data_IF_573990582558
#
_entry.id   IF_573990582558
#
_cell.length_a   1.000
_cell.length_b   1.000
_cell.length_c   1.000
_cell.angle_alpha   90.00
_cell.angle_beta   90.00
_cell.angle_gamma   90.00
#
_symmetry.space_group_name_H-M   'P 1'
#
loop_
_entity.id
_entity.type
_entity.pdbx_description
1 polymer ?
#
# COMPACT_ATOMS: atom_id res chain seq x y z
N UNK A 1 -41.41 -4.90 -10.83
CA UNK A 1 -41.86 -5.34 -11.19
C UNK A 1 -42.79 -7.05 -11.58
N UNK A 2 -43.09 -7.17 -12.80
CA UNK A 2 -43.48 -8.22 -13.34
C UNK A 2 -42.24 -9.09 -13.73
N UNK A 3 -42.84 -11.04 -13.64
CA UNK A 3 -42.55 -11.81 -14.05
C UNK A 3 -41.44 -11.36 -15.91
N UNK A 4 -42.56 -10.75 -16.21
CA UNK A 4 -41.87 -10.55 -17.60
C UNK A 4 -40.56 -9.36 -17.87
N UNK A 5 -40.67 -8.44 -16.85
CA UNK A 5 -39.44 -7.83 -16.16
C UNK A 5 -38.21 -8.31 -15.87
N UNK A 6 -38.47 -9.47 -14.83
CA UNK A 6 -37.36 -10.37 -14.35
C UNK A 6 -36.91 -11.09 -15.30
N UNK A 7 -37.63 -11.48 -15.92
CA UNK A 7 -37.01 -12.33 -17.31
C UNK A 7 -36.30 -11.67 -18.50
N UNK A 8 -36.66 -10.84 -18.56
CA UNK A 8 -36.21 -9.29 -19.26
C UNK A 8 -35.29 -8.72 -19.47
N UNK A 9 -34.73 -8.74 -17.84
CA UNK A 9 -33.60 -8.37 -17.73
C UNK A 9 -32.22 -9.25 -17.42
N UNK A 10 -31.41 -8.07 -18.62
CA UNK A 10 -30.51 -8.68 -19.09
C UNK A 10 -29.32 -9.16 -17.75
N UNK A 11 -28.72 -9.99 -17.28
CA UNK A 11 -28.39 -10.41 -16.50
C UNK A 11 -26.92 -9.84 -16.73
N UNK A 12 -25.94 -9.59 -17.89
CA UNK A 12 -25.10 -9.35 -17.97
C UNK A 12 -24.82 -7.81 -17.80
N UNK A 13 -26.01 -6.75 -18.02
CA UNK A 13 -26.26 -5.64 -17.91
C UNK A 13 -26.08 -5.24 -16.03
N UNK A 14 -26.79 -6.44 -15.36
CA UNK A 14 -26.42 -6.82 -13.93
C UNK A 14 -25.26 -6.68 -13.47
N UNK A 15 -24.74 -7.71 -14.07
CA UNK A 15 -23.21 -7.72 -13.67
C UNK A 15 -22.51 -6.86 -13.88
N UNK A 16 -22.68 -6.13 -14.99
CA UNK A 16 -21.79 -5.06 -15.62
C UNK A 16 -21.98 -3.59 -14.64
N UNK A 17 -23.07 -3.40 -14.00
CA UNK A 17 -23.47 -2.62 -13.14
C UNK A 17 -22.68 -2.76 -11.99
N UNK A 18 -22.58 -4.29 -11.64
CA UNK A 18 -22.01 -4.53 -9.89
C UNK A 18 -20.37 -4.15 -10.02
N UNK A 19 -19.95 -4.61 -11.02
CA UNK A 19 -18.42 -4.36 -11.73
C UNK A 19 -18.06 -2.92 -11.57
N UNK A 20 -18.73 -1.76 -11.75
CA UNK A 20 -18.84 -0.54 -11.71
C UNK A 20 -18.49 0.00 -10.10
N UNK A 21 -18.59 -0.97 -9.63
CA UNK A 21 -18.25 -0.40 -7.83
C UNK A 21 -16.90 -0.51 -7.82
N UNK A 22 -16.27 0.07 -7.04
CA UNK A 22 -14.51 0.41 -7.45
C UNK A 22 -14.02 -0.77 -6.70
N UNK A 23 -14.42 -1.50 -5.30
CA UNK A 23 -13.65 -2.71 -4.63
C UNK A 23 -14.16 -3.81 -5.15
N UNK A 24 -15.18 -4.11 -6.50
CA UNK A 24 -15.75 -5.17 -6.87
C UNK A 24 -14.63 -5.77 -7.78
N UNK A 25 -14.23 -6.73 -7.72
CA UNK A 25 -13.49 -7.28 -8.88
C UNK A 25 -14.08 -7.81 -9.74
N UNK A 26 -15.30 -8.78 -9.71
CA UNK A 26 -15.96 -9.31 -10.28
C UNK A 26 -16.95 -9.52 -9.79
N UNK A 27 -18.16 -9.55 -10.61
CA UNK A 27 -19.51 -10.63 -10.12
C UNK A 27 -19.94 -11.71 -11.55
N UNK A 28 -21.02 -12.76 -10.57
CA UNK A 28 -21.47 -13.04 -11.46
C UNK A 28 -22.60 -13.43 -11.21
N UNK A 29 -23.57 -13.07 -12.29
CA UNK A 29 -25.15 -13.33 -11.68
C UNK A 29 -25.42 -14.38 -12.73
N UNK A 30 -26.60 -15.21 -12.17
CA UNK A 30 -27.63 -16.18 -12.70
C UNK A 30 -28.99 -16.00 -12.09
N UNK A 31 -29.67 -16.44 -13.17
CA UNK A 31 -30.97 -16.50 -13.29
C UNK A 31 -31.62 -17.60 -12.76
N UNK A 32 -32.44 -17.87 -11.21
CA UNK A 32 -32.90 -19.16 -10.53
C UNK A 32 -34.43 -19.28 -10.87
N UNK A 33 -34.58 -20.34 -11.40
CA UNK A 33 -36.25 -20.65 -11.79
C UNK A 33 -36.69 -20.92 -10.98
N UNK A 34 -38.07 -20.22 -10.38
CA UNK A 34 -38.86 -19.26 -11.23
C UNK A 34 -38.68 -18.15 -11.43
N UNK A 35 -38.15 -17.27 -10.07
CA UNK A 35 -37.75 -15.68 -10.06
C UNK A 35 -36.81 -15.53 -9.12
N UNK A 36 -35.68 -15.85 -8.56
CA UNK A 36 -34.62 -15.49 -8.48
C UNK A 36 -33.14 -15.18 -9.11
N UNK A 37 -32.38 -14.52 -8.91
CA UNK A 37 -30.86 -14.12 -8.90
C UNK A 37 -30.18 -14.73 -7.96
N UNK A 38 -29.04 -15.46 -8.72
CA UNK A 38 -28.20 -15.78 -7.49
C UNK A 38 -26.86 -14.52 -8.17
N UNK A 39 -26.04 -13.89 -7.23
CA UNK A 39 -25.25 -13.30 -7.15
C UNK A 39 -23.76 -13.66 -6.77
N UNK A 40 -22.74 -13.79 -6.86
CA UNK A 40 -21.39 -14.08 -6.98
C UNK A 40 -20.71 -12.91 -6.74
N UNK A 41 -20.85 -12.31 -5.73
CA UNK A 41 -19.06 -11.02 -5.56
C UNK A 41 -18.05 -11.50 -5.45
N UNK A 42 -16.80 -10.98 -6.67
CA UNK A 42 -15.39 -11.22 -5.49
C UNK A 42 -15.14 -10.10 -5.62
N UNK A 43 -14.72 -9.39 -4.39
CA UNK A 43 -14.19 -7.93 -3.75
C UNK A 43 -12.73 -8.16 -3.87
N UNK A 44 -11.61 -7.08 -4.15
CA UNK A 44 -10.11 -6.86 -3.88
C UNK A 44 -10.00 -6.69 -2.63
N UNK A 45 -8.98 -7.59 -2.26
CA UNK A 45 -8.24 -7.73 -1.04
C UNK A 45 -7.15 -6.35 -0.77
N UNK A 46 -7.84 -5.07 0.12
CA UNK A 46 -6.26 -4.89 0.31
C UNK A 46 -5.29 -5.07 0.96
N UNK A 47 -4.22 -5.19 1.11
CA UNK A 47 -2.76 -5.37 1.02
C UNK A 47 -1.90 -3.79 1.60
N UNK A 48 -1.96 -2.98 1.76
CA UNK A 48 -1.70 -1.56 1.87
C UNK A 48 -2.77 -0.82 1.17
N UNK A 49 -2.54 0.59 2.00
CA UNK A 49 -2.86 2.16 1.72
C UNK A 49 -1.94 2.42 0.59
N UNK A 50 -2.38 3.10 -0.75
CA UNK A 50 -1.76 3.63 -1.10
C UNK A 50 -1.87 4.72 -1.63
N UNK A 51 -0.87 6.01 -2.03
CA UNK A 51 -1.12 7.02 -1.98
C UNK A 51 -1.92 7.91 -1.00
N UNK A 52 -1.91 7.65 -0.08
CA UNK A 52 -3.10 7.63 1.54
C UNK A 52 -4.42 7.23 1.66
N UNK A 53 -4.73 7.41 -0.04
CA UNK A 53 -6.44 7.50 -0.11
C UNK A 53 -7.10 6.58 -0.76
N UNK A 54 -5.90 5.25 -1.75
CA UNK A 54 -6.35 4.42 -2.46
C UNK A 54 -5.96 3.11 -1.01
N UNK A 55 -6.23 1.81 -2.11
CA UNK A 55 -5.43 0.72 -1.75
C UNK A 55 -5.09 0.13 -2.64
N UNK A 56 -4.24 -1.05 -2.64
CA UNK A 56 -3.60 -2.17 -3.38
C UNK A 56 -3.33 -3.55 -3.16
N UNK A 57 -3.88 -4.24 -4.08
CA UNK A 57 -3.82 -5.79 -3.82
C UNK A 57 -2.36 -6.52 -4.15
N UNK A 58 -2.43 -7.36 -3.44
CA UNK A 58 -1.11 -8.34 -3.45
C UNK A 58 -0.54 -8.10 -4.75
N UNK A 59 -1.29 -8.08 -6.20
CA UNK A 59 -1.08 -8.30 -7.59
C UNK A 59 -0.64 -7.10 -8.21
N UNK A 60 -0.68 -5.92 -7.34
CA UNK A 60 -0.56 -4.76 -7.85
C UNK A 60 -1.16 -3.80 -8.53
N UNK A 61 -2.89 -4.18 -8.20
CA UNK A 61 -4.11 -3.41 -8.64
C UNK A 61 -4.74 -2.56 -7.74
N UNK A 62 -4.24 -1.07 -7.71
CA UNK A 62 -5.25 -0.05 -7.45
C UNK A 62 -6.56 -0.02 -7.10
N UNK A 63 -7.32 0.35 -6.35
CA UNK A 63 -8.81 0.32 -6.12
C UNK A 63 -9.11 1.28 -5.04
N UNK A 64 -10.11 1.71 -5.11
CA UNK A 64 -10.54 2.58 -4.01
C UNK A 64 -11.84 2.13 -2.73
N UNK A 65 -11.81 2.03 -1.71
CA UNK A 65 -12.47 1.37 -1.08
C UNK A 65 -12.89 2.23 0.50
N UNK A 66 -13.85 2.76 0.70
CA UNK A 66 -14.91 3.52 1.95
C UNK A 66 -13.91 2.93 2.92
N UNK A 67 -13.57 3.75 4.04
CA UNK A 67 -12.41 3.60 5.01
C UNK A 67 -13.35 2.55 5.71
N UNK A 68 -14.83 2.77 6.43
CA UNK A 68 -15.62 2.19 6.88
C UNK A 68 -15.21 0.70 6.40
N UNK A 69 -14.91 0.52 5.61
CA UNK A 69 -15.02 -0.97 5.28
C UNK A 69 -14.02 -1.97 5.10
N UNK A 70 -12.79 -1.11 5.73
CA UNK A 70 -11.53 -1.60 5.66
C UNK A 70 -11.46 -2.84 7.70
N UNK A 71 -11.60 -3.94 6.75
CA UNK A 71 -11.58 -5.17 7.75
C UNK A 71 -10.18 -5.07 8.87
N UNK A 72 -9.18 -4.71 7.71
CA UNK A 72 -7.96 -4.80 8.61
C UNK A 72 -7.16 -3.72 9.02
N UNK A 73 -7.20 -3.39 10.11
CA UNK A 73 -6.85 -2.91 11.15
C UNK A 73 -5.40 -1.59 10.98
N UNK A 74 -4.38 -2.60 10.35
CA UNK A 74 -3.22 -2.05 10.13
C UNK A 74 -2.34 -2.59 8.96
N UNK A 75 -2.59 -1.77 8.05
CA UNK A 75 -2.20 -1.59 6.66
C UNK A 75 -0.87 -1.35 7.09
N UNK A 76 0.08 -1.19 6.19
CA UNK A 76 1.63 -0.67 5.14
C UNK A 76 0.73 0.51 4.50
N UNK A 77 1.93 2.08 4.59
CA UNK A 77 1.94 2.91 3.17
C UNK A 77 2.81 2.63 2.85
N UNK A 78 1.85 2.80 1.45
CA UNK A 78 2.82 2.47 -0.02
C UNK A 78 2.76 3.75 -0.81
N UNK A 79 3.48 4.35 -1.21
CA UNK A 79 2.92 5.38 -2.26
C UNK A 79 3.76 5.26 -3.93
N UNK A 80 3.72 5.82 -4.64
CA UNK A 80 4.55 6.52 -5.96
C UNK A 80 3.61 6.22 -7.02
N UNK A 81 4.01 6.42 -8.61
CA UNK A 81 3.17 6.22 -9.79
C UNK A 81 2.46 5.12 -9.91
N UNK A 82 0.88 5.32 -10.09
CA UNK A 82 -0.30 3.56 -10.21
C UNK A 82 0.84 2.67 -11.07
N UNK A 83 1.50 3.31 -11.57
CA UNK A 83 2.46 1.63 -13.03
C UNK A 83 3.07 0.99 -12.29
N UNK A 84 3.68 1.65 -11.25
CA UNK A 84 5.12 1.41 -10.13
C UNK A 84 4.17 0.16 -9.11
N UNK A 85 3.12 0.42 -8.59
CA UNK A 85 2.87 -0.59 -7.56
C UNK A 85 3.25 -1.97 -7.20
N UNK A 86 3.42 -2.60 -7.93
CA UNK A 86 3.97 -4.17 -8.09
C UNK A 86 5.26 -4.09 -7.57
N UNK A 87 6.36 -2.84 -8.38
CA UNK A 87 7.74 -2.96 -7.86
C UNK A 87 7.64 -2.17 -6.06
N UNK A 88 7.35 -1.56 -6.01
CA UNK A 88 6.95 -0.86 -4.15
C UNK A 88 6.37 -1.94 -3.29
N UNK A 89 5.74 -2.83 -3.85
CA UNK A 89 5.27 -3.97 -3.38
C UNK A 89 6.35 -4.90 -2.95
N UNK A 90 7.26 -5.18 -4.20
CA UNK A 90 8.13 -6.18 -3.94
C UNK A 90 9.08 -5.51 -3.20
N UNK A 91 9.21 -4.02 -2.99
CA UNK A 91 10.38 -3.48 -2.24
C UNK A 91 9.97 -3.47 -0.93
N UNK A 92 8.68 -3.13 -0.66
CA UNK A 92 7.98 -3.41 0.67
C UNK A 92 7.86 -5.13 0.90
N UNK A 93 7.73 -5.77 0.40
CA UNK A 93 7.88 -6.98 0.96
C UNK A 93 9.65 -7.55 1.51
N UNK A 94 10.19 -7.36 0.80
CA UNK A 94 11.81 -7.62 1.00
C UNK A 94 12.23 -6.80 2.14
N UNK A 95 11.81 -5.52 1.93
CA UNK A 95 12.51 -4.19 3.12
C UNK A 95 11.85 -4.56 5.02
N UNK A 96 10.51 -5.06 4.41
CA UNK A 96 9.80 -5.50 5.59
C UNK A 96 10.41 -6.52 6.68
N UNK A 97 10.86 -7.79 5.32
CA UNK A 97 11.27 -9.22 5.99
C UNK A 97 12.96 -8.81 6.44
N UNK A 98 13.36 -8.10 5.65
CA UNK A 98 14.80 -7.67 6.13
C UNK A 98 14.76 -6.91 7.43
N UNK A 99 14.00 -6.00 7.30
CA UNK A 99 14.29 -4.80 8.86
C UNK A 99 13.93 -5.70 10.21
N UNK A 100 12.41 -6.45 9.86
CA UNK A 100 12.46 -7.52 11.05
C UNK A 100 13.30 -8.14 11.52
N UNK A 101 14.09 -8.68 10.77
CA UNK A 101 14.99 -9.63 11.11
C UNK A 101 16.14 -8.38 11.74
N UNK A 102 16.19 -7.24 11.76
CA UNK A 102 16.97 -6.51 12.58
C UNK A 102 16.23 -6.10 13.79
N UNK A 103 15.22 -6.32 14.02
CA UNK A 103 14.45 -5.48 14.92
C UNK A 103 13.97 -4.24 14.53
N UNK A 104 13.72 -4.09 13.50
CA UNK A 104 13.04 -2.79 12.74
C UNK A 104 11.90 -2.52 12.43
N UNK A 105 10.90 -1.99 12.60
CA UNK A 105 9.85 -1.98 11.63
C UNK A 105 9.36 -0.68 10.98
N UNK A 106 9.45 -1.45 9.86
CA UNK A 106 9.01 -0.27 8.44
C UNK A 106 7.54 -0.51 8.78
N UNK A 107 7.11 0.86 8.22
CA UNK A 107 5.83 1.18 8.22
C UNK A 107 5.45 1.84 6.97
N UNK A 108 6.13 2.11 5.92
CA UNK A 108 5.88 2.81 4.85
C UNK A 108 7.00 2.62 3.85
N UNK A 109 6.63 2.32 2.10
CA UNK A 109 7.55 2.76 1.63
C UNK A 109 7.30 3.55 0.34
N UNK A 110 8.07 4.32 -0.32
CA UNK A 110 7.77 4.92 -1.33
C UNK A 110 8.58 5.12 -2.46
N UNK A 111 7.89 5.40 -3.98
CA UNK A 111 8.68 6.01 -4.99
C UNK A 111 7.96 6.96 -5.29
N UNK A 112 8.71 8.10 -5.69
CA UNK A 112 8.71 9.74 -6.33
C UNK A 112 8.72 9.49 -7.79
N UNK A 113 7.78 9.95 -8.45
CA UNK A 113 8.02 10.76 -9.98
C UNK A 113 9.81 10.40 -10.74
N UNK A 114 10.35 11.05 -9.91
CA UNK A 114 11.75 10.87 -10.29
C UNK A 114 12.53 9.68 -10.28
N UNK A 115 12.01 8.47 -9.62
CA UNK A 115 12.25 7.39 -9.24
C UNK A 115 13.26 7.19 -8.16
N UNK A 116 12.76 8.50 -6.90
CA UNK A 116 13.81 8.33 -5.33
C UNK A 116 12.65 7.28 -4.43
N UNK A 117 13.78 6.98 -3.61
CA UNK A 117 12.75 6.52 -3.21
C UNK A 117 13.05 6.67 -1.82
N UNK A 118 11.99 6.33 -0.67
CA UNK A 118 11.68 6.58 0.37
C UNK A 118 11.55 5.47 1.39
N UNK A 119 11.75 5.19 2.68
CA UNK A 119 11.14 4.29 3.85
C UNK A 119 10.74 5.09 5.02
N UNK A 120 9.78 4.64 5.40
CA UNK A 120 9.35 5.06 6.87
C UNK A 120 9.20 4.55 7.85
N UNK A 121 9.50 4.60 8.95
CA UNK A 121 10.13 3.43 9.98
C UNK A 121 8.73 3.66 10.79
N UNK A 122 8.81 3.08 11.90
CA UNK A 122 7.00 2.88 12.74
C UNK A 122 6.89 4.07 13.75
N UNK A 123 8.33 4.90 13.85
CA UNK A 123 8.93 5.54 14.66
C UNK A 123 9.09 6.77 13.88
N UNK A 124 8.12 6.75 12.91
CA UNK A 124 8.35 8.04 11.61
C UNK A 124 9.71 8.93 11.53
N UNK A 125 10.33 8.29 11.71
CA UNK A 125 11.69 8.54 11.01
C UNK A 125 11.39 7.90 9.42
N UNK A 126 11.99 8.72 8.56
CA UNK A 126 12.15 8.95 6.96
C UNK A 126 13.76 9.10 6.69
N UNK A 127 14.01 7.97 5.82
CA UNK A 127 14.98 7.00 5.42
C UNK A 127 15.08 7.66 3.74
N UNK A 128 16.01 8.45 3.32
CA UNK A 128 15.94 9.29 2.25
C UNK A 128 16.68 8.62 1.67
N UNK A 129 16.43 7.32 0.36
CA UNK A 129 17.77 6.91 -0.30
C UNK A 129 17.08 7.49 -1.85
N UNK A 130 17.27 7.97 -2.23
CA UNK A 130 17.09 8.62 -3.81
C UNK A 130 16.65 7.21 -4.77
N UNK A 131 17.53 7.73 -5.60
CA UNK A 131 17.19 6.58 -7.02
C UNK A 131 17.87 5.76 -7.16
N UNK A 132 17.64 4.59 -7.77
CA UNK A 132 18.56 3.60 -8.00
C UNK A 132 18.53 2.56 -7.12
N UNK A 133 19.51 1.64 -6.49
CA UNK A 133 19.63 0.24 -5.99
C UNK A 133 19.31 0.90 -4.27
N UNK A 134 17.91 0.61 -3.53
CA UNK A 134 17.77 0.98 -2.27
C UNK A 134 18.64 0.34 -1.20
N UNK A 135 19.02 -1.23 -1.91
CA UNK A 135 19.30 -2.38 -0.42
C UNK A 135 20.74 -1.68 0.13
N UNK A 136 22.02 -1.27 -0.97
CA UNK A 136 22.99 -1.37 -0.02
C UNK A 136 22.77 0.11 1.00
N UNK A 137 21.98 0.81 0.45
CA UNK A 137 21.65 1.75 1.32
C UNK A 137 21.01 1.80 2.49
N UNK A 138 20.16 1.00 2.45
CA UNK A 138 19.33 0.27 3.52
C UNK A 138 20.32 -0.14 4.48
N UNK A 139 21.25 -1.34 4.15
CA UNK A 139 22.43 -2.02 4.47
C UNK A 139 23.11 -1.53 5.78
N UNK A 140 23.45 -0.29 4.84
CA UNK A 140 24.60 1.22 5.66
C UNK A 140 23.99 2.07 6.90
N UNK A 141 22.55 1.60 6.66
CA UNK A 141 21.33 2.44 7.37
C UNK A 141 21.26 1.88 9.03
N UNK A 142 21.12 -0.12 8.34
CA UNK A 142 21.00 -0.96 9.53
C UNK A 142 22.59 -0.99 10.32
N UNK A 143 23.52 -0.61 9.84
CA UNK A 143 24.92 -0.66 10.62
C UNK A 143 25.14 1.03 11.32
N UNK A 144 24.31 1.35 10.78
CA UNK A 144 24.75 3.57 11.57
C UNK A 144 24.11 3.43 12.62
N UNK A 145 22.98 3.07 12.69
CA UNK A 145 21.37 3.17 13.06
C UNK A 145 21.80 3.18 14.77
N UNK A 146 22.07 2.03 15.07
CA UNK A 146 22.49 1.44 16.06
C UNK A 146 23.43 2.68 16.99
N UNK A 147 24.14 3.20 16.49
CA UNK A 147 25.56 4.31 16.84
C UNK A 147 25.03 5.07 17.02
N UNK A 148 23.81 5.90 16.47
CA UNK A 148 23.39 7.59 16.57
C UNK A 148 23.10 7.59 18.04
N UNK A 149 23.37 8.24 18.65
CA UNK A 149 23.55 9.83 19.82
C UNK A 149 22.41 10.52 19.31
N UNK A 150 21.42 10.65 19.92
CA UNK A 150 20.04 11.59 19.68
C UNK A 150 20.37 12.91 20.95
N UNK A 151 20.98 13.98 20.42
CA UNK A 151 20.76 14.89 21.73
C UNK A 151 19.36 14.79 22.35
N UNK A 152 19.16 14.99 23.75
CA UNK A 152 18.50 15.30 24.56
C UNK A 152 17.65 16.11 24.01
N UNK A 153 16.19 16.16 24.71
CA UNK A 153 15.08 17.23 24.08
C UNK A 153 14.99 16.78 22.19
N UNK A 154 15.85 15.97 21.78
CA UNK A 154 15.59 15.92 19.55
C UNK A 154 15.30 14.54 19.81
N UNK A 155 14.73 14.41 18.18
CA UNK A 155 14.17 12.86 18.03
C UNK A 155 14.63 13.66 16.41
N UNK A 156 15.13 11.52 15.94
CA UNK A 156 15.53 11.98 14.49
C UNK A 156 14.16 12.39 14.07
N UNK A 157 14.48 13.46 12.72
CA UNK A 157 13.18 13.32 11.93
C UNK A 157 13.62 12.41 10.42
N UNK A 158 14.86 12.28 9.87
CA UNK A 158 15.05 11.97 8.63
C UNK A 158 16.53 11.60 8.34
N UNK A 159 17.05 10.63 8.27
CA UNK A 159 17.76 10.83 7.35
C UNK A 159 18.39 10.02 6.15
N UNK A 160 19.57 11.34 5.46
CA UNK A 160 19.68 10.88 4.14
C UNK A 160 20.42 10.50 3.80
N UNK A 161 20.35 9.38 2.92
CA UNK A 161 21.32 7.86 2.53
C UNK A 161 21.78 8.33 1.05
N UNK A 162 21.27 9.34 0.43
CA UNK A 162 21.34 9.41 -1.08
C UNK A 162 22.62 9.27 -1.20
N UNK A 163 23.64 9.70 -0.59
CA UNK A 163 25.24 10.11 -0.73
C UNK A 163 25.37 9.03 -0.24
N UNK A 164 27.22 9.32 -0.28
CA UNK A 164 28.33 8.18 0.12
C UNK A 164 28.09 8.98 1.32
N UNK A 165 28.45 9.89 1.83
CA UNK A 165 28.34 10.74 3.34
C UNK A 165 26.92 10.97 3.43
N UNK A 166 26.19 10.10 4.34
CA UNK A 166 24.72 9.87 5.27
C UNK A 166 24.90 10.97 5.91
N UNK A 167 23.79 11.62 6.52
CA UNK A 167 23.32 13.05 7.00
C UNK A 167 22.33 12.33 8.00
N UNK A 168 22.36 12.34 9.33
CA UNK A 168 20.96 13.04 10.18
C UNK A 168 20.34 14.01 10.28
N UNK A 169 19.28 14.24 10.22
CA UNK A 169 18.31 14.98 10.69
C UNK A 169 17.55 15.21 11.77
N UNK A 170 17.10 16.05 12.81
CA UNK A 170 16.50 15.75 14.25
C UNK A 170 15.51 17.48 14.18
N UNK A 171 14.68 16.61 14.65
CA UNK A 171 13.65 17.78 14.89
C UNK A 171 13.33 17.83 16.75
N UNK A 172 12.79 19.16 16.75
CA UNK A 172 12.65 18.97 18.65
C UNK A 172 11.16 17.77 18.72
N UNK A 173 11.49 17.63 20.05
CA UNK A 173 10.41 16.70 20.64
C UNK A 173 9.27 17.58 21.22
N UNK A 174 7.95 17.13 20.57
CA UNK A 174 6.72 17.71 21.03
C UNK A 174 6.55 18.12 22.50
#
# INVERSE_FOLDING_TARGET
>A
GSLKGFWGQDVKQIQEQLETIPWVKGAVVRKIWPNRLSIWLSEYQPVAIWNKTEFVTKDGTVFQLPMDKLKEKVLPYLGGPDYQSLKVLEAWNQIFADFKAKNLVVKGVAIDDRGAWQVTLDNDIVLKLGRGDWKPKLDRFVTIYPQIEVPEGKRIDYIDLRYAAGAAFWAETA
#
